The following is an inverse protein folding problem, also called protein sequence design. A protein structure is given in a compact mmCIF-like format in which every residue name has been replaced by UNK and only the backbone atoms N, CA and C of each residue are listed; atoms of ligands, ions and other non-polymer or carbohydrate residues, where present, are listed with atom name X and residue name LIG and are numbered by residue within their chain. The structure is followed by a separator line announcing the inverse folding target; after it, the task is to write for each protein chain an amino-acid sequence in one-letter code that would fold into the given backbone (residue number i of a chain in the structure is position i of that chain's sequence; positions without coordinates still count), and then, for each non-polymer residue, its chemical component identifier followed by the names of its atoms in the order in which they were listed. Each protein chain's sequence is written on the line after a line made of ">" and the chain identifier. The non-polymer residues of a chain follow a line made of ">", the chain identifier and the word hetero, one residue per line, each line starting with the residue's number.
data_IF_012347100049
#
_entry.id   IF_012347100049
#
_cell.length_a   1.000
_cell.length_b   1.000
_cell.length_c   1.000
_cell.angle_alpha   90.00
_cell.angle_beta   90.00
_cell.angle_gamma   90.00
#
_symmetry.space_group_name_H-M   'P 1'
#
loop_
_entity.id
_entity.type
_entity.pdbx_description
1 polymer ?
#
# COMPACT_ATOMS: atom_id res chain seq x y z
N UNK A 1 2.34 29.18 -15.47
CA UNK A 1 1.54 29.33 -14.43
C UNK A 1 1.97 28.74 -13.10
N UNK A 2 1.55 29.46 -12.27
CA UNK A 2 1.54 28.85 -10.44
C UNK A 2 0.57 28.15 -10.36
N UNK A 3 0.97 26.61 -9.45
CA UNK A 3 -0.42 26.04 -9.27
C UNK A 3 -0.99 26.80 -7.79
N UNK A 4 -1.90 26.39 -7.35
CA UNK A 4 -3.16 26.50 -6.39
C UNK A 4 -1.87 25.94 -5.36
N UNK A 5 -1.46 26.84 -3.90
CA UNK A 5 -0.65 26.16 -2.59
C UNK A 5 -1.38 24.47 -2.33
N UNK A 6 -2.71 24.67 -2.31
CA UNK A 6 -3.79 23.31 -1.89
C UNK A 6 -3.60 21.74 -2.86
N UNK A 7 -3.43 22.40 -4.35
CA UNK A 7 -2.52 21.32 -5.40
C UNK A 7 -1.49 21.15 -5.05
N UNK A 8 -0.44 21.62 -4.48
CA UNK A 8 0.83 21.13 -4.40
C UNK A 8 1.14 20.66 -2.83
N UNK A 9 0.36 20.86 -2.00
CA UNK A 9 0.21 20.27 -0.84
C UNK A 9 -0.34 18.82 -0.65
N UNK A 10 -1.38 18.86 -1.60
CA UNK A 10 -2.13 17.26 -2.01
C UNK A 10 -1.25 16.53 -2.73
N UNK A 11 -0.20 17.05 -3.58
CA UNK A 11 0.82 16.00 -4.08
C UNK A 11 2.31 15.57 -3.09
N UNK A 12 2.57 16.42 -2.69
CA UNK A 12 3.70 16.36 -1.48
C UNK A 12 2.87 15.43 -0.36
N UNK A 13 1.23 15.31 0.08
CA UNK A 13 0.91 14.38 0.30
C UNK A 13 0.86 12.47 0.16
N UNK A 14 -0.03 12.98 -1.11
CA UNK A 14 0.11 11.58 -1.84
C UNK A 14 1.55 11.22 -1.95
N UNK A 15 2.90 11.65 -1.81
CA UNK A 15 4.39 11.26 -2.44
C UNK A 15 4.99 10.83 -1.13
N UNK A 16 4.27 11.35 0.37
CA UNK A 16 4.56 10.75 1.44
C UNK A 16 4.59 9.80 1.57
N UNK A 17 2.94 9.47 1.69
CA UNK A 17 1.95 8.76 2.07
C UNK A 17 2.20 7.12 1.03
N UNK A 18 2.54 7.48 -0.64
CA UNK A 18 3.03 6.52 -1.15
C UNK A 18 4.41 6.18 -0.47
N UNK A 19 5.53 6.49 -0.13
CA UNK A 19 6.51 6.08 -0.03
C UNK A 19 6.42 5.46 1.69
N UNK A 20 5.50 5.68 2.75
CA UNK A 20 5.58 4.57 3.69
C UNK A 20 4.40 3.32 3.79
N UNK A 21 3.62 2.86 2.86
CA UNK A 21 3.33 2.47 1.91
C UNK A 21 4.15 1.39 1.70
N UNK A 22 4.95 2.35 1.05
CA UNK A 22 6.17 1.15 0.21
C UNK A 22 6.64 0.87 1.18
N UNK A 23 7.42 1.07 2.10
CA UNK A 23 8.23 1.04 3.05
C UNK A 23 7.49 -0.25 3.92
N UNK A 24 6.21 0.09 4.45
CA UNK A 24 5.59 -0.65 4.60
C UNK A 24 5.37 -2.21 4.05
N UNK A 25 4.87 -2.27 2.90
CA UNK A 25 5.00 -3.28 1.73
C UNK A 25 5.88 -4.09 1.85
N UNK A 26 7.42 -3.63 2.04
CA UNK A 26 8.65 -3.88 1.48
C UNK A 26 8.77 -4.70 3.06
N UNK A 27 8.66 -4.28 4.75
CA UNK A 27 9.13 -4.51 5.72
C UNK A 27 8.24 -5.72 6.28
N UNK A 28 7.19 -5.55 5.67
CA UNK A 28 6.21 -6.78 6.03
C UNK A 28 5.84 -7.57 5.51
N UNK A 29 5.76 -7.59 3.75
CA UNK A 29 5.37 -8.40 3.25
C UNK A 29 6.69 -9.16 1.97
N UNK A 30 7.41 -7.90 1.93
CA UNK A 30 9.11 -8.55 1.25
C UNK A 30 8.81 -8.01 0.00
N UNK A 31 7.87 -7.19 -0.44
CA UNK A 31 7.76 -7.01 -1.36
C UNK A 31 8.46 -5.84 -2.03
N UNK A 32 9.69 -6.16 -2.76
CA UNK A 32 10.73 -5.38 -3.50
C UNK A 32 10.08 -5.19 -4.84
N UNK A 33 11.26 -4.03 -5.34
CA UNK A 33 11.23 -3.79 -7.15
C UNK A 33 9.48 -3.82 -7.51
N UNK A 34 8.92 -2.98 -6.70
CA UNK A 34 7.54 -2.61 -7.27
C UNK A 34 7.81 -2.48 -9.10
N UNK A 35 6.51 -3.13 -9.46
CA UNK A 35 6.58 -2.65 -11.21
C UNK A 35 5.94 -1.52 -11.32
N UNK A 36 5.98 -0.71 -12.29
CA UNK A 36 5.21 0.54 -12.83
C UNK A 36 3.95 0.34 -12.63
N UNK A 37 3.37 -0.81 -12.88
CA UNK A 37 1.81 -1.12 -12.82
C UNK A 37 1.40 -1.22 -11.06
N UNK A 38 2.50 -1.47 -10.51
CA UNK A 38 2.27 -1.93 -8.67
C UNK A 38 2.16 -0.75 -8.72
N UNK A 39 3.02 0.50 -8.40
CA UNK A 39 3.20 1.54 -8.30
C UNK A 39 2.28 2.69 -8.88
N UNK A 40 2.01 2.45 -10.16
CA UNK A 40 0.48 2.98 -10.31
C UNK A 40 -0.85 2.64 -9.45
N UNK A 41 -1.05 1.53 -9.11
CA UNK A 41 -1.79 0.96 -8.00
C UNK A 41 -1.92 1.51 -7.11
N UNK A 42 -0.91 1.61 -6.53
CA UNK A 42 -0.35 2.07 -5.13
C UNK A 42 -0.80 3.59 -5.04
N UNK A 43 -0.48 4.67 -5.93
CA UNK A 43 -0.74 5.76 -6.04
C UNK A 43 -1.93 6.19 -6.04
N UNK A 44 -3.06 5.30 -6.66
CA UNK A 44 -4.43 5.38 -7.16
C UNK A 44 -5.22 5.64 -6.03
N UNK A 45 -4.30 4.21 -4.88
CA UNK A 45 -5.16 4.04 -3.52
C UNK A 45 -4.89 4.81 -2.38
N UNK A 46 -3.69 5.68 -2.39
CA UNK A 46 -3.37 6.33 -1.72
C UNK A 46 -4.35 7.97 -2.13
N UNK A 47 -4.61 8.35 -3.40
CA UNK A 47 -5.15 9.56 -3.83
C UNK A 47 -6.54 8.84 -3.13
N UNK A 48 -7.05 8.10 -3.51
CA UNK A 48 -9.00 7.72 -3.15
C UNK A 48 -8.67 7.60 -1.35
N UNK A 49 -8.11 7.37 -0.36
CA UNK A 49 -7.83 6.78 0.19
C UNK A 49 -7.65 8.49 1.07
N UNK A 50 -6.55 9.11 0.55
CA UNK A 50 -6.68 10.76 1.25
C UNK A 50 -7.86 11.32 0.59
N UNK A 51 -8.13 11.21 -0.03
CA UNK A 51 -9.64 12.44 -0.61
C UNK A 51 -10.66 11.57 0.65
N UNK A 52 -10.56 10.90 0.77
CA UNK A 52 -11.67 10.36 1.93
C UNK A 52 -11.47 10.76 3.48
N UNK A 53 -10.03 11.41 3.69
CA UNK A 53 -9.38 11.25 4.96
C UNK A 53 -9.60 12.97 5.04
N UNK A 54 -9.63 13.62 6.34
CA UNK A 54 -9.67 14.83 6.86
C UNK A 54 -8.17 15.38 6.95
N UNK A 55 -7.27 16.35 6.43
CA UNK A 55 -5.75 16.89 6.32
C UNK A 55 -5.17 17.34 7.72
N UNK A 56 -6.73 17.49 8.89
CA UNK A 56 -5.80 16.81 10.37
C UNK A 56 -5.89 15.71 10.77
N UNK A 57 -5.66 14.69 10.06
CA UNK A 57 -5.35 13.74 10.83
C UNK A 57 -4.04 13.62 11.88
N UNK A 58 -4.83 13.00 13.11
CA UNK A 58 -3.37 12.72 13.84
C UNK A 58 -2.34 11.96 13.84
N UNK A 59 -0.79 11.33 14.38
CA UNK A 59 -0.41 10.42 14.11
C UNK A 59 -0.50 8.76 14.17
N UNK A 60 -1.57 8.54 15.13
CA UNK A 60 -2.74 7.52 15.27
C UNK A 60 -3.54 7.04 14.66
N UNK A 61 -3.89 7.67 13.41
CA UNK A 61 -4.59 7.58 12.34
C UNK A 61 -3.33 7.17 11.22
N UNK A 62 -2.22 7.20 11.31
CA UNK A 62 -1.50 6.98 9.78
C UNK A 62 -0.99 5.77 9.81
N UNK A 63 -1.13 4.82 11.10
CA UNK A 63 -0.94 3.30 11.26
C UNK A 63 -2.68 2.93 9.68
N UNK A 64 -3.58 3.38 10.36
CA UNK A 64 -5.06 2.71 9.96
C UNK A 64 -5.18 3.36 8.03
N UNK A 65 -4.48 4.40 7.71
CA UNK A 65 -4.17 5.08 6.71
C UNK A 65 -3.39 3.91 6.01
N UNK A 66 -2.23 3.78 6.31
CA UNK A 66 -0.96 2.83 5.76
C UNK A 66 -1.98 1.22 6.17
N UNK A 67 -2.12 1.05 6.26
CA UNK A 67 -3.11 -0.21 6.49
C UNK A 67 -3.88 -0.70 5.79
N UNK A 68 -4.70 0.44 5.79
CA UNK A 68 -6.26 0.45 4.60
C UNK A 68 -5.23 0.33 2.77
N UNK A 69 -4.45 1.36 3.02
CA UNK A 69 -3.74 1.56 1.29
C UNK A 69 -3.40 0.05 1.03
N UNK A 70 -2.23 -0.85 2.18
CA UNK A 70 -1.57 -1.78 1.99
C UNK A 70 -2.40 -2.99 1.77
N UNK A 71 -3.47 -2.74 2.37
CA UNK A 71 -4.27 -4.34 2.17
C UNK A 71 -5.36 -3.94 1.01
N UNK A 72 -5.59 -2.57 0.73
CA UNK A 72 -6.34 -2.80 -0.74
C UNK A 72 -5.60 -3.00 -2.01
N UNK A 73 -4.04 -2.73 -2.31
CA UNK A 73 -3.06 -3.01 -2.75
C UNK A 73 -3.12 -4.42 -3.06
N UNK A 74 -3.31 -5.39 -1.53
CA UNK A 74 -2.72 -6.49 -1.82
C UNK A 74 -4.64 -7.22 -2.64
N UNK A 75 -5.43 -6.37 -2.53
CA UNK A 75 -6.16 -6.71 -3.23
C UNK A 75 -6.62 -6.41 -4.80
N UNK A 76 -6.10 -5.47 -4.73
CA UNK A 76 -5.98 -4.73 -6.10
C UNK A 76 -5.01 -5.79 -7.31
N UNK A 77 -3.98 -5.88 -6.51
CA UNK A 77 -2.72 -6.13 -7.59
C UNK A 77 -2.51 -7.56 -7.47
N UNK A 78 -2.89 -8.14 -6.21
CA UNK A 78 -2.57 -9.32 -6.26
C UNK A 78 -4.14 -10.54 -6.16
N UNK A 79 -5.63 -9.76 -5.90
CA UNK A 79 -6.50 -10.07 -5.97
C UNK A 79 -6.69 -11.42 -4.69
N UNK A 80 -6.11 -10.67 -3.81
CA UNK A 80 -6.76 -11.27 -2.50
C UNK A 80 -7.85 -10.85 -1.70
N UNK A 81 -8.51 -11.75 -0.98
CA UNK A 81 -9.83 -11.27 0.20
C UNK A 81 -9.00 -10.57 1.24
N UNK A 82 -9.88 -10.05 1.74
CA UNK A 82 -9.60 -9.16 2.66
C UNK A 82 -9.28 -9.69 4.10
N UNK A 83 -10.35 -10.59 4.32
CA UNK A 83 -10.23 -11.20 5.69
C UNK A 83 -9.00 -12.73 5.77
N UNK A 84 -8.64 -12.89 4.38
CA UNK A 84 -8.05 -13.87 4.03
C UNK A 84 -6.33 -13.18 4.33
N UNK A 85 -6.03 -12.04 4.20
CA UNK A 85 -4.56 -11.12 4.62
C UNK A 85 -4.74 -11.30 6.03
N UNK A 86 -6.19 -10.91 6.39
CA UNK A 86 -6.42 -10.16 7.69
C UNK A 86 -5.40 -11.32 8.79
N UNK A 87 -6.08 -12.84 8.23
CA UNK A 87 -5.86 -13.74 9.04
C UNK A 87 -4.36 -14.37 8.74
N UNK A 88 -3.72 -14.19 7.54
CA UNK A 88 -2.07 -14.15 7.31
C UNK A 88 -1.69 -13.37 7.67
N UNK A 89 -1.80 -12.39 8.86
CA UNK A 89 -1.12 -12.05 9.38
C UNK A 89 -1.53 -11.98 10.84
N UNK A 90 -1.74 -12.91 11.39
CA UNK A 90 -2.19 -12.75 12.78
C UNK A 90 -1.07 -13.37 13.56
N UNK A 91 -0.18 -14.14 12.64
CA UNK A 91 1.30 -14.63 13.40
C UNK A 91 2.22 -14.72 12.55
N UNK A 92 3.27 -15.05 13.43
CA UNK A 92 4.75 -15.20 12.63
C UNK A 92 4.67 -15.96 11.58
N UNK A 93 4.40 -16.93 11.65
CA UNK A 93 4.31 -18.56 10.83
C UNK A 93 3.33 -18.11 9.96
N UNK A 94 2.11 -18.01 9.97
CA UNK A 94 1.28 -17.55 8.78
C UNK A 94 2.02 -16.14 7.66
N UNK A 95 2.22 -14.92 8.57
CA UNK A 95 3.06 -13.64 7.85
C UNK A 95 4.11 -14.70 6.97
N UNK A 96 4.89 -15.84 7.34
CA UNK A 96 5.95 -16.10 6.20
C UNK A 96 5.33 -16.81 5.53
N UNK A 97 4.46 -18.21 6.04
CA UNK A 97 3.77 -18.28 4.56
C UNK A 97 3.06 -18.07 3.49
N UNK A 98 2.49 -16.25 4.34
CA UNK A 98 2.54 -15.36 3.26
C UNK A 98 3.40 -14.75 2.37
N UNK A 99 4.18 -14.46 3.00
CA UNK A 99 5.26 -13.86 2.05
C UNK A 99 6.02 -14.21 0.88
N UNK A 100 5.82 -15.91 1.43
CA UNK A 100 6.41 -16.59 0.18
C UNK A 100 5.27 -17.47 -0.53
N UNK A 101 3.74 -17.05 -0.66
CA UNK A 101 2.46 -17.09 -1.56
C UNK A 101 2.73 -15.74 -2.51
N UNK A 102 2.75 -14.57 -1.80
CA UNK A 102 3.21 -13.52 -2.84
C UNK A 102 4.48 -13.12 -3.54
N UNK A 103 5.48 -14.07 -3.40
CA UNK A 103 6.50 -14.04 -3.85
C UNK A 103 6.08 -14.91 -5.40
N UNK A 104 5.74 -15.93 -5.32
CA UNK A 104 4.80 -17.03 -6.31
C UNK A 104 3.83 -16.51 -6.77
N UNK A 105 3.10 -15.63 -6.55
CA UNK A 105 2.58 -14.57 -7.65
C UNK A 105 3.05 -14.04 -8.23
N UNK A 106 3.93 -13.15 -7.84
CA UNK A 106 4.67 -12.07 -8.76
C UNK A 106 6.10 -13.13 -9.44
N UNK A 107 6.37 -14.02 -9.48
CA UNK A 107 7.54 -14.85 -10.14
C UNK A 107 6.53 -14.83 -11.40
N UNK A 108 5.39 -15.59 -11.11
CA UNK A 108 4.53 -16.26 -12.39
C UNK A 108 3.94 -14.74 -12.97
N UNK A 109 3.95 -13.74 -12.41
CA UNK A 109 3.60 -12.59 -13.62
C UNK A 109 4.64 -11.86 -14.05
N UNK A 110 5.81 -12.33 -13.91
CA UNK A 110 7.46 -11.76 -14.35
C UNK A 110 7.18 -10.55 -13.76
N UNK A 111 7.22 -10.32 -12.55
CA UNK A 111 7.37 -9.11 -12.03
C UNK A 111 8.59 -9.14 -11.11
N UNK A 112 9.15 -10.21 -11.16
CA UNK A 112 10.67 -10.17 -10.33
C UNK A 112 11.56 -10.88 -11.20
#
# INVERSE_FOLDING_TARGET
>A
MKFPESFQSNNENVQLWMKETIDLLRSSFHIENLSNNELFIIKKITEDVLDRFDPKLKTDDQYVIDKEIATRFLTEAYGLDTYWIEKQTETKEDMEGFREYIRRIRERSHLI
#
